data_IF_469364393718
#
_entry.id   IF_469364393718
#
_cell.length_a   1.000
_cell.length_b   1.000
_cell.length_c   1.000
_cell.angle_alpha   90.00
_cell.angle_beta   90.00
_cell.angle_gamma   90.00
#
_symmetry.space_group_name_H-M   'P 1'
#
loop_
_entity.id
_entity.type
_entity.pdbx_description
1 polymer ?
#
# COMPACT_ATOMS: atom_id res chain seq x y z
N UNK A 1 -11.73 -0.40 72.38
CA UNK A 1 -12.18 -1.15 71.77
C UNK A 1 -11.52 -0.89 70.13
N UNK A 2 -10.29 -1.54 70.21
CA UNK A 2 -9.92 -1.74 68.61
C UNK A 2 -10.42 -2.91 67.69
N UNK A 3 -10.93 -2.69 66.66
CA UNK A 3 -11.41 -3.62 65.95
C UNK A 3 -10.35 -3.76 64.71
N UNK A 4 -9.84 -4.94 64.67
CA UNK A 4 -8.85 -5.09 63.13
C UNK A 4 -9.55 -5.82 61.91
N UNK A 5 -9.83 -5.24 61.41
CA UNK A 5 -10.56 -5.71 59.85
C UNK A 5 -9.40 -6.19 58.91
N UNK A 6 -9.20 -7.37 58.33
CA UNK A 6 -8.03 -7.94 57.34
C UNK A 6 -8.97 -7.79 56.34
N UNK A 7 -8.48 -7.28 55.51
CA UNK A 7 -8.93 -7.19 54.08
C UNK A 7 -8.14 -8.21 53.39
N UNK A 8 -8.44 -9.38 52.85
CA UNK A 8 -8.18 -10.36 51.65
C UNK A 8 -8.27 -9.14 50.55
N UNK A 9 -7.09 -9.24 49.56
CA UNK A 9 -7.05 -8.85 48.33
C UNK A 9 -6.51 -9.96 46.95
N UNK A 10 -7.97 -9.90 46.11
CA UNK A 10 -7.83 -11.09 45.36
C UNK A 10 -7.49 -10.33 43.82
N UNK A 11 -6.44 -10.85 43.58
CA UNK A 11 -5.74 -10.48 42.29
C UNK A 11 -6.55 -11.27 41.06
N UNK A 12 -7.40 -10.97 40.38
CA UNK A 12 -7.96 -11.34 38.75
C UNK A 12 -6.57 -11.17 37.97
N UNK A 13 -5.70 -12.11 37.23
CA UNK A 13 -4.91 -11.83 36.48
C UNK A 13 -5.96 -12.17 34.78
N UNK A 14 -6.38 -10.98 34.25
CA UNK A 14 -6.72 -10.81 32.53
C UNK A 14 -5.56 -11.04 31.76
N UNK A 15 -5.14 -12.21 31.35
CA UNK A 15 -4.49 -12.38 30.03
C UNK A 15 -5.14 -11.94 29.14
N UNK A 16 -4.76 -9.99 28.96
CA UNK A 16 -5.40 -9.81 27.50
C UNK A 16 -4.34 -10.21 26.37
N UNK A 17 -5.45 -11.00 25.47
CA UNK A 17 -4.45 -11.65 24.07
C UNK A 17 -3.79 -10.11 23.27
N UNK A 18 -2.80 -9.69 23.29
CA UNK A 18 -1.93 -8.86 22.25
C UNK A 18 -2.20 -9.20 21.09
N UNK A 19 -3.35 -8.86 20.15
CA UNK A 19 -2.87 -9.08 18.44
C UNK A 19 -2.13 -8.53 18.79
N UNK A 20 -0.46 -8.45 17.94
CA UNK A 20 0.75 -7.68 17.23
C UNK A 20 -0.14 -8.09 15.88
N UNK A 21 -0.99 -7.49 15.86
CA UNK A 21 -1.20 -7.08 14.22
C UNK A 21 0.08 -5.59 14.28
N UNK A 22 0.72 -6.01 12.90
CA UNK A 22 1.33 -4.64 12.41
C UNK A 22 0.90 -4.07 12.49
N UNK A 23 1.31 -2.55 12.06
CA UNK A 23 0.92 -1.63 11.38
C UNK A 23 1.58 -1.28 9.94
N UNK A 24 2.36 -2.20 9.40
CA UNK A 24 2.59 -2.53 7.97
C UNK A 24 1.43 -2.59 6.97
N UNK A 25 1.87 -1.80 6.31
CA UNK A 25 0.97 -2.15 4.42
C UNK A 25 0.61 -3.46 3.84
N UNK A 26 1.79 -4.36 3.88
CA UNK A 26 1.89 -5.32 3.74
C UNK A 26 0.98 -6.64 4.34
N UNK A 27 0.85 -5.93 5.68
CA UNK A 27 0.72 -6.99 6.75
C UNK A 27 -0.57 -7.52 6.87
N UNK A 28 -1.64 -7.37 5.36
CA UNK A 28 -2.97 -7.71 5.51
C UNK A 28 -3.13 -8.44 4.10
N UNK A 29 -3.36 -9.53 3.85
CA UNK A 29 -3.54 -10.31 2.38
C UNK A 29 -4.85 -9.56 1.74
N UNK A 30 -4.71 -8.56 2.10
CA UNK A 30 -6.54 -7.73 1.63
C UNK A 30 -6.20 -6.62 1.19
N UNK A 31 -7.01 -6.66 -0.65
CA UNK A 31 -6.75 -5.47 -1.40
C UNK A 31 -7.30 -4.95 -1.02
N UNK A 32 -7.40 -3.46 -0.52
CA UNK A 32 -8.17 -2.46 0.28
C UNK A 32 -7.46 -1.50 -0.23
N UNK A 33 -8.15 -0.21 -0.21
CA UNK A 33 -7.74 1.41 -0.20
C UNK A 33 -7.40 2.10 0.69
N UNK A 34 -5.58 1.50 0.97
CA UNK A 34 -5.01 1.88 2.37
C UNK A 34 -3.55 2.34 1.48
N UNK A 35 -2.34 2.88 2.58
CA UNK A 35 -1.63 3.33 2.16
C UNK A 35 -0.63 1.85 2.00
N UNK A 36 0.07 1.38 0.92
CA UNK A 36 0.78 0.90 0.70
C UNK A 36 2.25 0.80 0.54
N UNK A 37 3.35 0.29 0.65
CA UNK A 37 4.37 0.50 0.15
C UNK A 37 5.36 -0.08 -0.69
N UNK A 38 4.10 -1.16 -1.14
CA UNK A 38 4.59 -1.93 -2.58
C UNK A 38 2.69 -1.63 -3.37
N UNK A 39 2.60 -1.27 -4.19
CA UNK A 39 1.67 -0.72 -5.35
C UNK A 39 1.86 -2.20 -5.90
N UNK A 40 1.17 -3.54 -6.15
CA UNK A 40 1.37 -4.36 -7.24
C UNK A 40 0.05 -4.80 -8.24
N UNK A 41 0.36 -4.11 -9.46
CA UNK A 41 -0.55 -4.36 -10.24
C UNK A 41 -0.34 -5.65 -11.05
N UNK A 42 -0.97 -6.62 -10.82
CA UNK A 42 -0.26 -8.09 -11.30
C UNK A 42 -0.46 -8.51 -12.90
N UNK A 43 -1.71 -7.46 -13.38
CA UNK A 43 -2.17 -7.71 -14.98
C UNK A 43 -2.12 -6.19 -15.33
N UNK A 44 -2.08 -6.14 -16.75
CA UNK A 44 -2.29 -5.47 -17.21
C UNK A 44 -2.15 -5.51 -18.69
N UNK A 45 -2.75 -4.59 -20.25
CA UNK A 45 -3.46 -4.88 -21.01
C UNK A 45 -2.59 -3.41 -21.75
N UNK A 46 -1.84 -3.82 -22.77
CA UNK A 46 -1.54 -2.47 -23.54
C UNK A 46 -1.22 -2.97 -25.33
N UNK A 47 -2.38 -2.62 -26.01
CA UNK A 47 -2.03 -2.30 -27.35
C UNK A 47 -1.32 -1.31 -28.16
N UNK A 48 -0.02 -1.82 -28.30
CA UNK A 48 1.03 -0.51 -29.02
C UNK A 48 1.26 -0.67 -30.15
N UNK A 49 0.15 -1.39 -31.21
CA UNK A 49 0.14 -0.85 -32.66
C UNK A 49 -1.03 -0.04 -32.93
N UNK A 50 -2.26 0.05 -32.00
CA UNK A 50 -3.19 1.08 -32.10
C UNK A 50 -3.19 1.94 -31.32
N UNK A 51 -3.34 3.66 -31.82
CA UNK A 51 -3.46 4.63 -30.99
C UNK A 51 -4.51 4.77 -30.12
N UNK A 52 -5.87 4.09 -30.84
CA UNK A 52 -7.12 3.99 -29.69
C UNK A 52 -7.29 2.71 -29.35
N UNK A 53 -6.37 1.82 -29.64
CA UNK A 53 -6.33 0.44 -28.94
C UNK A 53 -6.45 0.56 -27.22
N UNK A 54 -6.16 -0.69 -26.80
CA UNK A 54 -6.54 -1.08 -25.16
C UNK A 54 -5.65 -0.62 -24.30
N UNK A 55 -5.52 0.39 -23.66
CA UNK A 55 -4.43 0.78 -22.73
C UNK A 55 -4.95 0.38 -21.15
N UNK A 56 -4.09 -0.05 -19.89
CA UNK A 56 -4.45 0.14 -18.68
C UNK A 56 -4.35 1.17 -18.13
N UNK A 57 -5.54 1.99 -17.49
CA UNK A 57 -5.79 2.87 -16.64
C UNK A 57 -5.54 2.96 -15.09
N UNK A 58 -4.30 3.22 -14.38
CA UNK A 58 -4.29 3.23 -13.26
C UNK A 58 -3.87 4.52 -12.14
N UNK A 59 -3.95 4.85 -11.07
CA UNK A 59 -3.78 5.67 -9.73
C UNK A 59 -3.26 5.64 -8.82
N UNK A 60 -2.14 6.78 -8.50
CA UNK A 60 -1.25 6.00 -7.64
C UNK A 60 -2.05 7.44 -6.35
N UNK A 61 -2.34 7.43 -5.36
CA UNK A 61 -2.37 8.23 -4.55
C UNK A 61 -1.79 8.52 -3.65
N UNK A 62 -1.08 9.53 -2.91
CA UNK A 62 -0.27 10.15 -1.93
C UNK A 62 -1.78 9.66 -0.53
N UNK A 63 -1.65 9.01 0.33
CA UNK A 63 -2.86 8.97 1.26
C UNK A 63 -2.01 9.84 2.61
N UNK A 64 -0.46 10.89 2.44
CA UNK A 64 -0.17 10.90 3.53
C UNK A 64 0.05 12.61 3.27
N UNK A 65 -0.06 13.85 4.35
CA UNK A 65 -0.13 14.95 4.21
C UNK A 65 1.48 15.41 3.52
N UNK A 66 2.40 14.46 3.78
CA UNK A 66 3.87 14.51 3.54
C UNK A 66 4.35 13.86 1.75
N UNK A 67 5.17 14.82 1.49
CA UNK A 67 5.29 14.27 0.09
C UNK A 67 6.15 13.06 -0.08
N UNK A 68 5.85 12.00 -0.89
CA UNK A 68 6.24 11.34 -1.04
C UNK A 68 6.90 10.54 -2.30
N UNK A 69 8.15 10.06 -2.99
CA UNK A 69 8.84 9.86 -4.29
C UNK A 69 8.17 8.18 -4.28
N UNK A 70 7.07 7.89 -5.26
CA UNK A 70 6.44 6.09 -5.65
C UNK A 70 7.96 5.91 -6.72
N UNK A 71 8.44 4.69 -6.41
CA UNK A 71 9.03 4.06 -7.50
C UNK A 71 8.25 3.11 -8.41
N UNK A 72 8.76 3.11 -9.13
CA UNK A 72 7.81 2.24 -10.14
C UNK A 72 8.49 1.18 -11.20
N UNK A 73 8.59 0.05 -11.21
CA UNK A 73 9.00 -0.74 -11.77
C UNK A 73 8.15 -1.58 -13.03
N UNK A 74 8.45 -1.40 -14.30
CA UNK A 74 7.30 -2.28 -15.18
C UNK A 74 8.26 -3.78 -15.44
N UNK A 75 7.53 -4.88 -15.27
CA UNK A 75 8.32 -6.28 -15.66
C UNK A 75 7.10 -6.54 -16.58
N UNK A 76 8.13 -7.44 -17.69
CA UNK A 76 7.29 -8.75 -18.63
C UNK A 76 6.79 -10.03 -17.80
N UNK A 77 6.06 -10.35 -18.77
CA UNK A 77 5.46 -11.63 -18.08
C UNK A 77 6.55 -12.89 -17.79
N UNK A 78 8.17 -12.86 -18.30
CA UNK A 78 8.59 -12.95 -17.86
C UNK A 78 9.81 -12.63 -16.78
N UNK A 79 9.41 -12.26 -16.01
CA UNK A 79 9.90 -11.50 -14.95
C UNK A 79 11.03 -10.53 -15.04
N UNK A 80 11.46 -10.16 -15.97
CA UNK A 80 12.59 -8.82 -16.66
C UNK A 80 11.91 -7.68 -16.47
N UNK A 81 12.44 -6.98 -15.80
CA UNK A 81 11.93 -5.14 -15.95
C UNK A 81 12.21 -4.57 -17.04
N UNK A 82 11.79 -3.58 -17.85
CA UNK A 82 11.62 -3.17 -18.74
C UNK A 82 12.12 -1.52 -18.50
N UNK A 83 11.36 -1.02 -17.16
CA UNK A 83 11.68 0.69 -17.39
C UNK A 83 11.28 0.17 -15.76
N UNK A 84 11.90 1.51 -15.40
CA UNK A 84 11.97 1.89 -13.88
C UNK A 84 11.97 3.75 -14.43
N UNK A 85 11.11 4.05 -12.72
CA UNK A 85 11.43 5.56 -12.70
C UNK A 85 10.61 5.94 -11.63
N UNK A 86 10.88 7.47 -11.35
CA UNK A 86 10.29 8.05 -9.89
C UNK A 86 9.27 8.72 -9.97
N UNK A 87 8.20 9.05 -9.70
CA UNK A 87 7.38 9.60 -9.56
C UNK A 87 6.94 10.58 -7.83
N UNK A 88 7.38 11.64 -8.23
CA UNK A 88 6.98 12.81 -6.82
C UNK A 88 5.80 13.41 -6.80
N UNK A 89 5.07 12.96 -5.73
CA UNK A 89 3.63 13.25 -5.00
C UNK A 89 3.97 14.18 -4.16
N UNK A 90 3.29 15.27 -4.10
CA UNK A 90 3.06 15.96 -2.91
C UNK A 90 2.08 15.55 -1.87
N UNK A 91 1.65 16.27 -1.05
CA UNK A 91 0.73 15.61 0.13
C UNK A 91 -0.51 15.89 -0.35
N UNK A 92 -0.92 14.24 -0.34
CA UNK A 92 -2.77 14.07 -0.66
C UNK A 92 -3.10 14.37 -1.73
N UNK A 93 -1.64 13.60 -2.97
CA UNK A 93 -1.30 13.85 -4.47
C UNK A 93 -2.35 12.78 -5.20
N UNK A 94 -2.50 12.89 -5.75
CA UNK A 94 -3.31 11.53 -7.22
C UNK A 94 -2.73 11.77 -8.24
N UNK A 95 -2.31 10.86 -8.92
CA UNK A 95 -1.16 10.51 -10.25
C UNK A 95 -2.54 9.86 -11.08
N UNK A 96 -2.74 9.83 -12.20
CA UNK A 96 -3.14 9.26 -13.19
C UNK A 96 -2.36 8.89 -13.82
N UNK A 97 -2.12 7.44 -14.70
CA UNK A 97 -1.15 6.88 -15.69
C UNK A 97 -1.72 5.95 -16.10
N UNK A 98 -1.19 6.48 -17.80
CA UNK A 98 -1.55 5.39 -18.58
C UNK A 98 -0.71 4.76 -19.25
N UNK A 99 -0.49 3.32 -18.67
CA UNK A 99 0.90 2.54 -19.27
C UNK A 99 0.92 2.36 -20.78
N UNK A 100 0.30 2.81 -21.62
CA UNK A 100 0.73 3.02 -22.96
C UNK A 100 1.50 4.22 -23.41
N UNK A 101 0.77 5.20 -22.52
CA UNK A 101 2.11 6.73 -22.89
C UNK A 101 3.05 6.19 -21.95
N UNK A 102 3.30 5.72 -20.67
CA UNK A 102 4.90 5.29 -20.03
C UNK A 102 5.36 4.46 -21.20
N UNK A 103 4.83 3.70 -21.83
CA UNK A 103 5.68 2.48 -22.91
C UNK A 103 5.87 3.29 -24.38
N UNK A 104 5.09 3.48 -25.02
CA UNK A 104 5.48 4.67 -26.04
C UNK A 104 5.92 6.17 -26.35
N UNK A 105 5.87 6.95 -24.65
CA UNK A 105 6.39 8.15 -25.02
C UNK A 105 7.29 8.43 -23.99
N UNK A 106 7.12 7.14 -23.08
CA UNK A 106 8.50 7.49 -21.88
C UNK A 106 7.85 8.74 -20.98
#
# INVERSE_FOLDING_TARGET
>A
MKNLVAITLLTVLTTGSAFAGTRDNDDTCDVKVGPAATLLLPYFEVDLQNPAGRTTLFTITNVSRLSQIAHVTVWTDWSFPVLDFNIFLTGYDVQGISLRQVLVQG
#
